data_IF_118323994421
#
_entry.id   IF_118323994421
#
_cell.length_a   1.000
_cell.length_b   1.000
_cell.length_c   1.000
_cell.angle_alpha   90.00
_cell.angle_beta   90.00
_cell.angle_gamma   90.00
#
_symmetry.space_group_name_H-M   'P 1'
#
loop_
_entity.id
_entity.type
_entity.pdbx_description
1 polymer ?
#
# COMPACT_ATOMS: atom_id res chain seq x y z
N UNK A 1 -29.47 -4.52 -6.78
CA UNK A 1 -29.19 -4.40 -5.36
C UNK A 1 -27.51 -4.18 -5.56
N UNK A 2 -26.76 -3.20 -5.15
CA UNK A 2 -25.53 -3.51 -4.91
C UNK A 2 -25.26 -4.00 -3.25
N UNK A 3 -24.55 -5.21 -3.33
CA UNK A 3 -24.20 -5.98 -2.19
C UNK A 3 -23.19 -5.65 -1.36
N UNK A 4 -23.23 -4.67 -0.41
CA UNK A 4 -22.42 -3.91 0.27
C UNK A 4 -21.63 -5.03 0.84
N UNK A 5 -20.92 -5.97 0.54
CA UNK A 5 -19.73 -6.79 0.50
C UNK A 5 -19.03 -6.48 1.52
N UNK A 6 -18.50 -6.07 3.16
CA UNK A 6 -18.03 -5.44 4.01
C UNK A 6 -16.42 -6.53 3.67
N UNK A 7 -15.66 -6.14 2.66
CA UNK A 7 -14.04 -6.83 3.04
C UNK A 7 -13.47 -6.19 3.91
N UNK A 8 -13.36 -7.62 4.94
CA UNK A 8 -12.91 -7.64 6.35
C UNK A 8 -11.22 -7.50 5.62
N UNK A 9 -10.24 -6.31 5.89
CA UNK A 9 -8.75 -6.79 5.83
C UNK A 9 -8.04 -7.40 7.20
N UNK A 10 -7.47 -8.04 7.07
CA UNK A 10 -7.14 -8.82 8.33
C UNK A 10 -5.38 -8.37 8.90
N UNK A 11 -4.46 -8.12 7.65
CA UNK A 11 -3.42 -7.63 7.16
C UNK A 11 -3.33 -6.18 6.44
N UNK A 12 -2.59 -5.17 7.05
CA UNK A 12 -2.26 -4.13 6.08
C UNK A 12 -0.46 -3.65 6.23
N UNK A 13 0.06 -3.41 4.82
CA UNK A 13 1.49 -2.32 5.24
C UNK A 13 1.07 -1.55 4.27
N UNK A 14 1.59 -0.21 5.01
CA UNK A 14 1.30 1.23 3.76
C UNK A 14 2.56 1.57 3.94
N UNK A 15 2.59 2.27 2.65
CA UNK A 15 4.12 3.18 2.51
C UNK A 15 3.48 4.14 1.69
N UNK A 16 4.21 5.01 2.05
CA UNK A 16 3.23 6.88 2.00
C UNK A 16 4.17 7.37 0.58
N UNK A 17 3.82 7.49 -0.54
CA UNK A 17 4.41 8.39 -1.78
C UNK A 17 4.44 9.48 -1.11
N UNK A 18 6.26 9.98 -1.03
CA UNK A 18 6.40 11.11 -0.82
C UNK A 18 7.38 11.89 -2.42
N UNK A 19 6.66 13.10 -2.68
CA UNK A 19 7.68 13.76 -3.53
C UNK A 19 7.83 15.02 -3.37
N UNK A 20 8.76 15.50 -3.21
CA UNK A 20 9.85 16.85 -3.14
C UNK A 20 9.26 17.45 -1.32
N UNK A 21 9.25 16.54 -0.25
CA UNK A 21 8.74 16.31 1.03
C UNK A 21 7.32 16.32 1.23
N UNK A 22 6.56 16.52 0.54
CA UNK A 22 5.35 16.27 0.80
C UNK A 22 4.54 15.02 0.35
N UNK A 23 3.54 14.28 1.17
CA UNK A 23 2.74 13.15 1.27
C UNK A 23 1.64 13.69 0.06
N UNK A 24 1.86 12.75 -1.52
CA UNK A 24 0.91 12.77 -2.57
C UNK A 24 -0.12 11.74 -2.64
N UNK A 25 0.40 10.65 -1.83
CA UNK A 25 -0.80 9.36 -1.62
C UNK A 25 0.18 8.46 -0.58
N UNK A 26 -0.33 6.78 -0.71
CA UNK A 26 0.13 5.68 -0.59
C UNK A 26 -0.01 4.58 -1.30
N UNK A 27 0.66 3.48 -1.18
CA UNK A 27 0.74 1.67 -1.48
C UNK A 27 0.50 1.37 -0.32
N UNK A 28 -0.93 0.60 -0.49
CA UNK A 28 -1.63 -0.32 0.42
C UNK A 28 -1.05 -1.52 0.05
N UNK A 29 -0.34 -2.89 0.40
CA UNK A 29 -0.93 -4.41 0.51
C UNK A 29 -2.20 -4.18 1.70
N UNK A 30 -3.29 -5.32 1.01
CA UNK A 30 -3.89 -5.67 2.54
C UNK A 30 -4.30 -6.69 1.83
N UNK A 31 -4.80 -7.88 3.04
CA UNK A 31 -4.95 -9.13 2.75
C UNK A 31 -5.77 -9.29 3.10
N UNK A 32 -6.91 -10.08 3.35
CA UNK A 32 -7.95 -10.37 3.52
C UNK A 32 -8.07 -12.03 4.15
N UNK A 33 -6.80 -12.70 4.22
CA UNK A 33 -6.53 -14.03 4.51
C UNK A 33 -6.14 -13.87 5.90
N UNK A 34 -5.91 -15.13 7.16
CA UNK A 34 -5.30 -14.62 8.20
C UNK A 34 -3.91 -15.28 8.33
N UNK A 35 -3.42 -16.32 7.35
CA UNK A 35 -2.45 -17.11 6.33
C UNK A 35 -1.27 -16.40 6.21
N UNK A 36 -2.06 -14.67 5.97
CA UNK A 36 -0.86 -14.26 4.98
C UNK A 36 -0.22 -12.98 5.85
N UNK A 37 1.08 -13.56 6.64
CA UNK A 37 2.35 -12.90 6.91
C UNK A 37 1.99 -11.60 6.26
N UNK A 38 1.69 -10.28 6.53
CA UNK A 38 2.62 -9.08 6.28
C UNK A 38 3.93 -8.59 6.71
N UNK A 39 4.60 -8.85 6.53
CA UNK A 39 6.58 -8.88 6.71
C UNK A 39 7.57 -8.12 6.36
N UNK A 40 8.80 -7.88 6.64
CA UNK A 40 9.40 -7.21 6.17
C UNK A 40 9.86 -6.98 3.95
N UNK A 41 9.44 -8.48 3.73
CA UNK A 41 9.16 -8.72 2.45
C UNK A 41 8.37 -7.37 1.66
N UNK A 42 7.00 -7.93 2.11
CA UNK A 42 6.17 -6.94 1.73
C UNK A 42 5.96 -5.58 2.49
N UNK A 43 6.71 -5.16 3.30
CA UNK A 43 7.29 -3.39 3.95
C UNK A 43 7.70 -3.20 2.60
N UNK A 44 9.10 -3.90 2.52
CA UNK A 44 10.14 -3.20 1.05
C UNK A 44 9.39 -3.43 -0.11
N UNK A 45 8.98 -4.17 -0.53
CA UNK A 45 7.95 -4.27 -1.71
C UNK A 45 7.15 -2.90 -2.04
N UNK A 46 5.99 -2.58 -1.27
CA UNK A 46 5.15 -1.25 -1.10
C UNK A 46 6.02 0.31 -1.02
N UNK A 47 7.33 -0.15 0.12
CA UNK A 47 8.29 0.95 -0.27
C UNK A 47 8.70 1.24 -1.60
N UNK A 48 9.10 0.17 -2.33
CA UNK A 48 9.73 0.03 -3.53
C UNK A 48 9.05 0.50 -4.66
N UNK A 49 7.44 0.08 -4.68
CA UNK A 49 6.40 0.40 -5.33
C UNK A 49 6.56 2.39 -4.95
N UNK A 50 6.15 2.46 -4.15
CA UNK A 50 6.61 3.91 -3.54
C UNK A 50 7.06 4.69 -3.85
N UNK A 51 8.56 4.72 -3.74
CA UNK A 51 9.38 5.25 -4.75
C UNK A 51 9.89 5.10 -5.83
N UNK A 52 9.39 3.92 -6.52
CA UNK A 52 9.08 3.82 -7.91
C UNK A 52 7.64 4.85 -8.36
N UNK A 53 6.84 4.93 -8.01
CA UNK A 53 5.48 5.94 -8.56
C UNK A 53 5.97 7.25 -7.93
N UNK A 54 6.47 7.77 -6.84
CA UNK A 54 6.78 9.00 -6.33
C UNK A 54 7.80 9.90 -7.83
N UNK A 55 9.01 8.70 -7.88
CA UNK A 55 9.58 9.73 -9.62
C UNK A 55 9.25 9.48 -10.68
N UNK A 56 7.98 9.03 -10.91
CA UNK A 56 6.74 9.58 -11.81
C UNK A 56 6.13 10.74 -11.83
N UNK A 57 5.69 11.00 -10.64
CA UNK A 57 5.16 12.01 -10.61
C UNK A 57 5.62 13.43 -10.25
N UNK A 58 7.09 13.39 -10.41
CA UNK A 58 7.82 14.56 -10.41
C UNK A 58 8.45 15.00 -11.58
N UNK A 59 7.58 16.22 -11.58
CA UNK A 59 7.18 16.94 -12.85
C UNK A 59 8.71 18.31 -13.22
#
# INVERSE_FOLDING_TARGET
>A
MTSDESVTYISIITAPIIVDGDVVGAVILAANNPDVKMSELELKMAETAAGFLGKQIET
#
